data_IF_259112138660
#
_entry.id   IF_259112138660
#
_cell.length_a   1.000
_cell.length_b   1.000
_cell.length_c   1.000
_cell.angle_alpha   90.00
_cell.angle_beta   90.00
_cell.angle_gamma   90.00
#
_symmetry.space_group_name_H-M   'P 1'
#
loop_
_entity.id
_entity.type
_entity.pdbx_description
1 polymer ?
#
# COMPACT_ATOMS: atom_id res chain seq x y z
N UNK A 1 7.00 -37.97 -18.63
CA UNK A 1 7.53 -36.74 -19.17
C UNK A 1 7.06 -36.54 -17.79
N UNK A 2 8.45 -35.22 -17.00
CA UNK A 2 7.95 -34.91 -15.81
C UNK A 2 7.11 -33.85 -15.40
N UNK A 3 5.97 -34.07 -14.69
CA UNK A 3 4.91 -32.94 -14.09
C UNK A 3 5.60 -31.39 -14.84
N UNK A 4 6.55 -31.16 -13.95
CA UNK A 4 7.17 -30.11 -13.83
C UNK A 4 7.11 -29.04 -15.90
N UNK A 5 8.05 -30.15 -16.48
CA UNK A 5 7.70 -30.12 -18.33
C UNK A 5 6.40 -29.50 -18.66
N UNK A 6 5.74 -30.65 -18.46
CA UNK A 6 4.12 -30.05 -18.22
C UNK A 6 3.27 -29.12 -18.05
N UNK A 7 3.45 -28.71 -16.88
CA UNK A 7 3.07 -27.12 -16.31
C UNK A 7 3.76 -26.09 -16.92
N UNK A 8 5.02 -26.29 -17.58
CA UNK A 8 6.29 -25.38 -17.95
C UNK A 8 4.98 -24.90 -19.50
N UNK A 9 4.82 -26.21 -20.16
CA UNK A 9 4.13 -26.32 -21.75
C UNK A 9 2.95 -25.75 -21.72
N UNK A 10 1.68 -26.14 -20.86
CA UNK A 10 0.46 -25.95 -20.77
C UNK A 10 0.72 -24.19 -20.24
N UNK A 11 1.65 -23.47 -19.11
CA UNK A 11 1.27 -22.23 -18.64
C UNK A 11 2.02 -21.29 -20.52
N UNK A 12 2.96 -21.89 -21.17
CA UNK A 12 3.23 -21.15 -21.89
C UNK A 12 1.82 -21.09 -23.57
N UNK A 13 1.59 -22.28 -23.29
CA UNK A 13 0.40 -22.49 -24.34
C UNK A 13 -1.06 -21.32 -23.85
N UNK A 14 -1.05 -20.96 -22.90
CA UNK A 14 -1.98 -20.54 -22.09
C UNK A 14 -1.72 -18.98 -21.94
N UNK A 15 -0.53 -18.61 -21.93
CA UNK A 15 -0.06 -17.11 -22.20
C UNK A 15 -0.15 -16.98 -23.47
N UNK A 16 0.00 -17.83 -24.60
CA UNK A 16 -0.11 -17.52 -26.37
C UNK A 16 -1.39 -16.95 -26.55
N UNK A 17 -2.26 -18.01 -26.34
CA UNK A 17 -3.64 -18.01 -26.10
C UNK A 17 -4.27 -16.41 -25.34
N UNK A 18 -3.97 -16.12 -24.02
CA UNK A 18 -4.53 -14.92 -23.74
C UNK A 18 -3.49 -13.59 -24.53
N UNK A 19 -2.57 -13.79 -25.15
CA UNK A 19 -2.30 -12.92 -25.79
C UNK A 19 -2.72 -12.43 -27.07
N UNK A 20 -3.09 -13.75 -28.00
CA UNK A 20 -3.71 -13.78 -28.97
C UNK A 20 -5.26 -13.28 -28.97
N UNK A 21 -6.37 -13.69 -27.36
CA UNK A 21 -7.14 -12.99 -27.25
C UNK A 21 -6.94 -11.57 -27.21
N UNK A 22 -6.07 -10.93 -26.36
CA UNK A 22 -5.94 -9.61 -25.93
C UNK A 22 -5.64 -8.87 -27.43
N UNK A 23 -4.87 -9.38 -28.62
CA UNK A 23 -4.91 -8.71 -29.59
C UNK A 23 -6.27 -8.47 -30.17
N UNK A 24 -7.13 -9.62 -30.34
CA UNK A 24 -8.20 -9.18 -31.06
C UNK A 24 -9.79 -8.27 -30.08
N UNK A 25 -8.96 -7.81 -29.17
CA UNK A 25 -10.15 -7.09 -28.39
C UNK A 25 -9.83 -6.06 -27.98
N UNK A 26 -9.83 -4.67 -28.28
CA UNK A 26 -9.59 -3.36 -27.72
C UNK A 26 -9.58 -3.20 -26.49
N UNK A 27 -10.74 -3.56 -25.58
CA UNK A 27 -11.29 -3.84 -24.48
C UNK A 27 -10.20 -4.14 -23.27
N UNK A 28 -9.86 -5.77 -24.01
CA UNK A 28 -8.97 -6.52 -22.82
C UNK A 28 -7.57 -5.71 -23.07
N UNK A 29 -6.87 -5.34 -24.66
CA UNK A 29 -5.91 -4.43 -24.51
C UNK A 29 -5.23 -3.72 -23.24
N UNK A 30 -6.52 -2.78 -23.09
CA UNK A 30 -6.48 -1.40 -21.91
C UNK A 30 -6.88 -2.13 -21.01
N UNK A 31 -7.63 -3.47 -20.09
CA UNK A 31 -7.38 -3.67 -19.46
C UNK A 31 -6.24 -4.33 -18.99
N UNK A 32 -5.60 -4.93 -19.90
CA UNK A 32 -4.52 -5.71 -19.94
C UNK A 32 -3.56 -4.35 -19.38
N UNK A 33 -3.31 -2.90 -20.01
CA UNK A 33 -2.04 -2.14 -19.94
C UNK A 33 -2.88 -1.89 -17.75
N UNK A 34 -4.09 -1.42 -17.92
CA UNK A 34 -3.96 -0.78 -16.73
C UNK A 34 -3.99 -1.64 -15.51
N UNK A 35 -3.89 -3.30 -16.08
CA UNK A 35 -3.77 -4.25 -15.26
C UNK A 35 -3.43 -4.42 -13.24
N UNK A 36 -2.15 -3.54 -13.54
CA UNK A 36 -1.53 -3.48 -12.28
C UNK A 36 -2.07 -2.17 -11.59
N UNK A 37 -2.61 -0.79 -11.80
CA UNK A 37 -3.43 -0.49 -11.35
C UNK A 37 -5.07 -0.90 -11.19
N UNK A 38 -5.53 -1.85 -11.20
CA UNK A 38 -7.00 -2.10 -10.85
C UNK A 38 -6.23 -3.29 -10.39
N UNK A 39 -4.77 -4.06 -10.06
CA UNK A 39 -4.59 -5.26 -8.94
C UNK A 39 -4.43 -4.15 -7.58
N UNK A 40 -3.85 -2.91 -7.83
CA UNK A 40 -3.67 -2.35 -6.54
C UNK A 40 -5.24 -1.91 -5.87
N UNK A 41 -6.04 -1.32 -6.84
CA UNK A 41 -7.25 -0.95 -6.45
C UNK A 41 -8.07 -2.06 -5.91
N UNK A 42 -8.07 -3.29 -6.45
CA UNK A 42 -8.72 -4.58 -6.06
C UNK A 42 -8.15 -4.83 -4.69
N UNK A 43 -6.42 -4.85 -4.52
CA UNK A 43 -5.84 -4.83 -3.04
C UNK A 43 -7.00 -3.93 -1.29
N UNK A 44 -6.94 -2.65 -2.47
CA UNK A 44 -7.70 -1.40 -1.42
C UNK A 44 -8.92 -1.89 -1.28
N UNK A 45 -9.98 -2.68 -2.07
CA UNK A 45 -10.91 -3.22 -1.90
C UNK A 45 -10.94 -4.37 -0.82
N UNK A 46 -10.19 -5.24 -1.59
CA UNK A 46 -10.32 -6.93 -0.95
C UNK A 46 -9.70 -6.96 0.06
N UNK A 47 -8.47 -5.94 0.66
CA UNK A 47 -7.77 -5.81 1.75
C UNK A 47 -8.49 -6.28 3.10
N UNK A 48 -9.48 -5.57 3.17
CA UNK A 48 -10.27 -5.72 4.62
C UNK A 48 -10.90 -6.79 4.73
N UNK A 49 -11.94 -7.32 3.44
CA UNK A 49 -13.02 -8.47 4.14
C UNK A 49 -12.18 -9.57 3.88
N UNK A 50 -10.68 -9.61 2.82
CA UNK A 50 -9.91 -10.62 2.87
C UNK A 50 -9.10 -11.29 4.34
N UNK A 51 -8.40 -9.81 5.09
CA UNK A 51 -7.35 -9.62 6.17
C UNK A 51 -9.22 -9.99 7.16
N UNK A 52 -10.16 -10.06 7.67
CA UNK A 52 -10.75 -10.17 8.52
C UNK A 52 -11.83 -11.16 8.18
N UNK A 53 -11.94 -11.74 7.25
CA UNK A 53 -13.40 -12.96 7.33
C UNK A 53 -12.30 -14.16 6.29
N UNK A 54 -11.52 -13.62 5.44
CA UNK A 54 -11.22 -15.07 4.79
C UNK A 54 -9.85 -15.41 5.48
N UNK A 55 -9.16 -14.59 5.40
CA UNK A 55 -7.76 -15.22 6.29
C UNK A 55 -7.35 -14.15 7.87
N UNK A 56 -8.29 -14.22 8.65
CA UNK A 56 -8.11 -13.61 10.08
C UNK A 56 -6.88 -14.16 10.78
N UNK A 57 -6.57 -14.62 11.08
CA UNK A 57 -4.84 -15.39 11.34
C UNK A 57 -3.83 -14.88 10.64
N UNK A 58 -3.94 -14.55 9.61
CA UNK A 58 -2.76 -13.65 9.00
C UNK A 58 -3.43 -12.07 8.83
N UNK A 59 -4.26 -11.64 8.55
CA UNK A 59 -4.54 -10.27 8.27
C UNK A 59 -5.08 -9.39 9.41
N UNK A 60 -5.85 -10.15 10.53
CA UNK A 60 -6.16 -9.07 11.48
C UNK A 60 -5.62 -7.85 11.92
N UNK A 61 -4.08 -8.19 12.56
CA UNK A 61 -3.25 -7.94 12.65
C UNK A 61 -3.07 -6.32 12.19
N UNK A 62 -3.54 -6.28 10.88
CA UNK A 62 -3.08 -5.61 10.02
C UNK A 62 -3.84 -4.31 10.59
N UNK A 63 -5.35 -4.45 11.09
CA UNK A 63 -6.43 -3.67 11.75
C UNK A 63 -6.01 -3.15 12.94
N UNK A 64 -4.96 -3.70 14.38
CA UNK A 64 -4.72 -3.28 15.23
C UNK A 64 -4.09 -1.93 15.32
N UNK A 65 -5.17 -1.30 15.82
CA UNK A 65 -4.63 0.44 15.79
C UNK A 65 -5.06 1.20 16.80
N UNK A 66 -3.95 1.27 18.17
CA UNK A 66 -4.40 1.97 19.04
C UNK A 66 -3.69 2.90 19.12
N UNK A 67 -3.81 4.15 17.99
CA UNK A 67 -3.79 5.44 18.13
C UNK A 67 -4.50 6.39 17.19
N UNK A 68 -5.22 7.46 17.44
CA UNK A 68 -5.96 8.10 16.86
C UNK A 68 -5.21 8.86 15.80
N UNK A 69 -3.64 8.52 15.72
CA UNK A 69 -2.92 9.46 15.14
C UNK A 69 -2.41 8.11 13.89
N UNK A 70 -2.48 6.96 14.28
CA UNK A 70 -2.61 5.98 13.73
C UNK A 70 -4.10 5.92 12.41
N UNK A 71 -4.86 5.91 13.19
CA UNK A 71 -6.24 6.34 12.41
C UNK A 71 -6.06 7.18 11.42
N UNK A 72 -5.53 8.05 11.84
CA UNK A 72 -5.56 9.56 10.12
C UNK A 72 -4.51 9.21 9.80
N UNK A 73 -3.72 8.84 10.06
CA UNK A 73 -2.19 7.94 9.00
C UNK A 73 -3.15 6.80 8.23
N UNK A 74 -3.90 5.93 8.56
CA UNK A 74 -4.17 4.85 7.81
C UNK A 74 -5.13 5.44 6.86
N UNK A 75 -5.89 6.27 7.35
CA UNK A 75 -7.08 6.85 6.34
C UNK A 75 -6.20 7.96 5.54
N UNK A 76 -5.10 8.49 5.60
CA UNK A 76 -4.77 9.45 5.14
C UNK A 76 -3.93 8.48 3.44
N UNK A 77 -2.86 7.70 4.03
CA UNK A 77 -2.34 6.90 3.39
C UNK A 77 -3.21 6.03 2.17
N UNK A 78 -4.34 5.39 2.43
CA UNK A 78 -5.33 4.93 1.79
C UNK A 78 -5.97 5.33 0.63
N UNK A 79 -6.25 6.86 1.02
CA UNK A 79 -6.99 7.85 0.36
C UNK A 79 -5.58 8.13 -0.75
N UNK A 80 -4.49 8.35 -0.54
CA UNK A 80 -3.38 8.84 -1.07
C UNK A 80 -3.22 7.58 -2.15
N UNK A 81 -3.27 6.29 -1.85
CA UNK A 81 -3.14 4.95 -2.69
C UNK A 81 -4.26 4.85 -3.04
N UNK A 82 -5.88 5.24 -3.02
CA UNK A 82 -6.56 5.61 -4.04
C UNK A 82 -6.23 6.53 -5.27
N UNK A 83 -5.99 7.21 -5.36
CA UNK A 83 -5.24 8.17 -5.79
C UNK A 83 -4.27 7.77 -6.85
N UNK A 84 -2.85 7.17 -6.14
CA UNK A 84 -2.33 6.18 -7.56
C UNK A 84 -2.89 5.80 -8.49
N UNK A 85 -3.49 4.51 -7.76
CA UNK A 85 -4.79 3.49 -8.48
C UNK A 85 -4.88 4.62 -9.74
N UNK A 86 -6.06 5.77 -9.58
CA UNK A 86 -6.48 6.92 -10.55
C UNK A 86 -5.18 7.47 -11.33
N UNK A 87 -4.62 8.40 -11.15
CA UNK A 87 -2.76 9.03 -11.66
C UNK A 87 -2.57 8.04 -12.93
N UNK A 88 -2.38 7.21 -12.06
CA UNK A 88 -1.27 5.38 -13.17
C UNK A 88 -2.18 5.21 -14.02
N UNK A 89 -3.44 4.77 -13.63
CA UNK A 89 -4.39 4.41 -14.45
C UNK A 89 -4.87 4.99 -16.08
N UNK A 90 -5.25 6.20 -15.31
CA UNK A 90 -5.31 7.46 -16.36
C UNK A 90 -3.79 7.47 -17.13
N UNK A 91 -2.54 7.81 -16.95
CA UNK A 91 -1.59 7.65 -17.42
C UNK A 91 -0.99 6.90 -18.11
N UNK A 92 -1.62 6.11 -17.49
CA UNK A 92 -1.13 4.08 -18.78
C UNK A 92 -2.15 4.39 -19.94
N UNK A 93 -3.60 4.92 -19.68
CA UNK A 93 -4.74 4.52 -20.97
C UNK A 93 -4.32 6.24 -21.98
N UNK A 94 -3.51 6.86 -21.39
CA UNK A 94 -3.53 8.00 -22.50
C UNK A 94 -2.08 7.92 -23.42
N UNK A 95 -1.24 7.07 -22.39
CA UNK A 95 -0.18 7.16 -22.92
C UNK A 95 0.29 5.43 -23.70
N UNK A 96 -0.72 4.82 -23.82
CA UNK A 96 -0.48 3.26 -24.32
C UNK A 96 -0.40 3.28 -25.73
N UNK A 97 -1.69 4.33 -26.44
CA UNK A 97 -2.01 4.58 -28.18
C UNK A 97 -0.40 5.13 -28.48
N UNK A 98 0.43 5.61 -27.71
CA UNK A 98 1.50 6.14 -27.96
C UNK A 98 2.80 5.17 -28.27
N UNK A 99 2.71 4.71 -27.51
CA UNK A 99 3.96 3.48 -26.71
C UNK A 99 3.95 2.67 -27.64
N UNK A 100 2.74 2.26 -27.88
CA UNK A 100 2.01 0.88 -28.68
C UNK A 100 1.80 1.30 -30.17
N UNK A 101 2.45 0.91 -31.09
CA UNK A 101 2.25 1.18 -32.56
C UNK A 101 1.15 0.21 -32.71
N UNK A 102 0.61 -0.83 -32.18
CA UNK A 102 -0.35 -1.62 -32.97
C UNK A 102 -2.03 -1.03 -32.05
N UNK A 103 -2.16 0.12 -31.23
CA UNK A 103 -3.48 0.38 -30.22
C UNK A 103 -3.91 1.38 -31.58
N UNK A 104 -4.76 0.89 -32.51
CA UNK A 104 -5.30 1.88 -33.50
C UNK A 104 -6.20 2.94 -33.07
N UNK A 105 -7.19 3.07 -31.65
CA UNK A 105 -8.02 3.74 -31.26
C UNK A 105 -7.66 4.44 -29.92
N UNK A 106 -7.76 5.44 -29.83
CA UNK A 106 -7.61 6.39 -28.06
C UNK A 106 -9.11 5.78 -28.06
N UNK A 107 -9.26 5.54 -26.68
CA UNK A 107 -9.98 5.24 -25.90
C UNK A 107 -11.36 6.90 -25.45
N UNK A 108 -12.10 6.89 -25.94
CA UNK A 108 -12.90 8.15 -25.25
C UNK A 108 -13.53 8.29 -24.32
N UNK A 109 -13.58 9.19 -22.95
CA UNK A 109 -14.28 8.77 -22.00
C UNK A 109 -15.78 8.23 -23.08
N UNK A 110 -16.48 7.34 -22.01
CA UNK A 110 -17.75 6.63 -22.41
C UNK A 110 -18.78 7.95 -22.81
N UNK A 111 -19.27 8.19 -23.43
CA UNK A 111 -20.30 9.13 -23.50
C UNK A 111 -21.25 9.64 -22.61
N UNK A 112 -21.69 8.43 -21.79
CA UNK A 112 -22.65 8.47 -20.81
C UNK A 112 -22.22 8.76 -19.50
N UNK A 113 -21.03 8.99 -19.51
CA UNK A 113 -20.09 9.38 -18.20
C UNK A 113 -20.67 10.64 -18.14
N UNK A 114 -21.17 11.36 -16.83
CA UNK A 114 -21.62 12.54 -16.82
C UNK A 114 -20.19 13.25 -16.54
N UNK A 115 -20.15 14.87 -17.32
CA UNK A 115 -19.17 15.66 -17.04
C UNK A 115 -18.37 15.91 -15.17
N UNK A 116 -19.79 16.13 -14.53
CA UNK A 116 -18.90 16.19 -13.56
C UNK A 116 -18.34 14.77 -12.92
N UNK A 117 -19.01 13.50 -13.17
CA UNK A 117 -17.57 12.38 -12.68
C UNK A 117 -16.52 12.60 -13.26
N UNK A 118 -16.36 12.93 -14.63
CA UNK A 118 -14.87 13.24 -15.01
C UNK A 118 -14.16 13.80 -14.20
N UNK A 119 -15.20 15.31 -13.73
CA UNK A 119 -14.42 16.74 -12.95
C UNK A 119 -14.17 16.17 -11.32
N UNK A 120 -14.81 15.49 -10.86
CA UNK A 120 -14.97 14.77 -9.36
C UNK A 120 -14.07 13.54 -9.23
N UNK A 121 -13.17 12.81 -10.66
CA UNK A 121 -12.45 11.42 -10.23
C UNK A 121 -12.10 11.55 -8.94
N UNK A 122 -11.20 12.19 -8.49
CA UNK A 122 -10.22 11.84 -7.29
C UNK A 122 -11.11 11.58 -6.08
N UNK A 123 -12.39 12.03 -5.78
CA UNK A 123 -13.50 11.81 -4.95
C UNK A 123 -14.08 10.34 -5.24
N UNK A 124 -14.54 9.69 -7.10
CA UNK A 124 -14.58 8.43 -6.90
C UNK A 124 -14.11 8.20 -6.51
N UNK A 125 -12.31 7.75 -7.09
CA UNK A 125 -11.66 6.95 -6.66
C UNK A 125 -11.09 6.72 -4.94
N UNK A 126 -10.83 7.72 -4.26
CA UNK A 126 -11.45 7.57 -2.79
C UNK A 126 -12.27 6.75 -2.34
N UNK A 127 -13.33 6.09 -3.18
CA UNK A 127 -14.02 5.26 -2.76
C UNK A 127 -13.42 3.76 -2.77
N UNK A 128 -12.54 3.69 -3.28
CA UNK A 128 -12.16 2.44 -3.63
C UNK A 128 -11.47 1.74 -1.92
N UNK A 129 -11.21 2.98 -1.07
CA UNK A 129 -10.75 2.83 0.29
C UNK A 129 -11.93 2.39 1.37
N UNK A 130 -13.39 2.80 1.03
CA UNK A 130 -14.53 2.24 1.96
C UNK A 130 -14.12 1.26 2.64
N UNK A 131 -14.16 -0.26 2.27
CA UNK A 131 -13.94 -1.30 2.68
C UNK A 131 -12.24 -1.05 4.00
N UNK A 132 -11.72 -0.62 3.73
CA UNK A 132 -10.73 -0.49 4.68
C UNK A 132 -10.87 1.16 5.62
N UNK A 133 -11.31 1.69 5.56
CA UNK A 133 -12.18 2.84 6.41
C UNK A 133 -12.79 2.33 7.21
N UNK A 134 -13.84 1.39 6.66
CA UNK A 134 -15.11 0.83 7.55
C UNK A 134 -14.53 -0.13 8.48
N UNK A 135 -13.40 -0.97 8.14
CA UNK A 135 -12.71 -1.97 8.74
C UNK A 135 -11.87 -0.85 9.63
N UNK A 136 -10.98 -0.39 9.73
CA UNK A 136 -10.22 0.55 10.58
C UNK A 136 -11.60 1.20 11.42
N UNK A 137 -12.38 2.09 11.31
CA UNK A 137 -13.65 2.12 12.15
C UNK A 137 -14.03 1.28 13.30
N UNK A 138 -14.18 0.12 12.55
CA UNK A 138 -15.00 -1.03 13.19
C UNK A 138 -14.18 -1.58 14.19
N UNK A 139 -12.86 -2.17 13.81
CA UNK A 139 -11.66 -2.52 14.68
C UNK A 139 -11.15 -2.06 15.15
N UNK A 140 -10.46 -0.54 15.15
CA UNK A 140 -9.72 0.16 16.22
C UNK A 140 -10.08 -0.21 17.15
N UNK A 141 -9.37 -0.42 18.44
CA UNK A 141 -9.25 -0.96 19.46
C UNK A 141 -9.31 0.29 20.97
N UNK A 142 -9.57 1.35 20.12
CA UNK A 142 -9.81 2.69 20.53
C UNK A 142 -11.21 3.13 21.09
N UNK A 143 -11.46 2.93 22.65
CA UNK A 143 -11.44 3.90 23.93
C UNK A 143 -10.40 4.05 24.46
N UNK A 144 -9.43 4.32 24.00
CA UNK A 144 -8.17 4.50 25.24
C UNK A 144 -8.79 4.86 26.60
N UNK A 145 -8.92 4.25 27.61
CA UNK A 145 -9.16 5.04 28.76
C UNK A 145 -7.61 5.90 29.39
N UNK A 146 -6.68 5.68 28.63
CA UNK A 146 -5.48 6.23 29.04
C UNK A 146 -5.38 8.01 28.48
N UNK A 147 -6.00 8.46 27.91
CA UNK A 147 -6.51 10.03 27.84
C UNK A 147 -7.27 10.57 28.62
N UNK A 148 -8.49 9.62 28.80
CA UNK A 148 -9.36 10.08 29.87
C UNK A 148 -8.85 9.85 31.15
N UNK A 149 -7.62 9.45 31.85
CA UNK A 149 -7.06 9.37 32.88
C UNK A 149 -6.08 10.37 33.30
N UNK A 150 -5.36 10.70 31.85
CA UNK A 150 -4.37 11.60 31.90
C UNK A 150 -5.03 13.05 31.84
N UNK A 151 -6.71 12.97 31.66
CA UNK A 151 -7.41 14.11 31.88
C UNK A 151 -8.38 14.14 33.27
N UNK A 152 -8.05 12.97 33.77
CA UNK A 152 -8.56 12.83 35.11
C UNK A 152 -7.19 13.05 35.97
N UNK A 153 -5.97 13.04 35.43
CA UNK A 153 -4.81 13.61 36.12
C UNK A 153 -4.37 14.70 36.27
N UNK A 154 -5.12 15.55 35.45
CA UNK A 154 -5.34 16.75 35.05
C UNK A 154 -5.38 17.61 36.32
N UNK A 155 -4.53 18.81 36.28
CA UNK A 155 -4.46 20.13 37.70
C UNK A 155 -5.76 20.63 37.61
N UNK A 156 -6.24 20.48 39.42
CA UNK A 156 -7.56 20.65 39.48
C UNK A 156 -8.82 22.20 38.69
N UNK A 157 -7.42 22.95 38.03
CA UNK A 157 -8.19 23.78 37.24
C UNK A 157 -7.97 23.56 35.84
N UNK A 158 -8.05 22.41 35.49
CA UNK A 158 -9.00 21.89 33.89
C UNK A 158 -9.81 20.96 34.13
N UNK A 159 -9.67 20.04 35.59
CA UNK A 159 -10.98 20.21 35.91
C UNK A 159 -12.07 20.86 36.60
N UNK A 160 -12.26 22.09 37.05
CA UNK A 160 -13.04 22.98 37.58
C UNK A 160 -13.21 24.05 36.28
N UNK A 161 -12.61 24.35 35.30
CA UNK A 161 -13.40 24.40 34.62
C UNK A 161 -14.67 23.53 33.73
N UNK A 162 -15.85 24.41 34.30
CA UNK A 162 -17.48 23.04 34.14
C UNK A 162 -17.94 22.58 32.90
N UNK A 163 -16.70 22.57 31.99
CA UNK A 163 -16.90 21.56 30.83
C UNK A 163 -16.52 20.12 31.23
N UNK A 164 -15.81 20.01 32.04
CA UNK A 164 -14.75 18.74 32.39
C UNK A 164 -15.96 17.13 32.68
N UNK A 165 -17.09 18.01 33.76
CA UNK A 165 -18.04 16.75 33.62
C UNK A 165 -19.10 16.48 32.57
N UNK A 166 -19.50 17.57 31.89
CA UNK A 166 -20.15 17.38 30.63
C UNK A 166 -19.60 16.54 29.62
N UNK A 167 -17.90 17.24 29.38
CA UNK A 167 -17.65 16.57 28.06
C UNK A 167 -17.18 15.12 28.76
N UNK A 168 -16.77 14.57 29.80
CA UNK A 168 -16.83 13.49 29.92
C UNK A 168 -18.07 12.94 30.06
N UNK A 169 -19.16 12.97 30.25
CA UNK A 169 -21.04 12.51 29.62
C UNK A 169 -20.74 12.69 28.22
N UNK A 170 -20.23 13.41 27.31
CA UNK A 170 -19.99 13.75 26.19
C UNK A 170 -19.15 12.35 25.47
N UNK A 171 -17.83 12.16 25.96
CA UNK A 171 -17.26 11.39 25.58
C UNK A 171 -17.46 9.80 25.89
N UNK A 172 -18.12 9.29 26.75
CA UNK A 172 -18.89 7.88 27.46
C UNK A 172 -19.84 8.01 25.89
N UNK A 173 -20.91 9.14 25.34
CA UNK A 173 -21.25 8.68 23.78
C UNK A 173 -20.12 9.23 22.64
N UNK A 174 -19.20 9.52 22.87
CA UNK A 174 -17.93 9.41 22.29
C UNK A 174 -17.13 8.49 21.59
N UNK A 175 -16.98 7.14 21.64
CA UNK A 175 -16.39 6.08 21.35
C UNK A 175 -16.42 6.25 19.45
N UNK A 176 -17.78 6.20 18.99
CA UNK A 176 -17.51 6.98 17.42
C UNK A 176 -17.03 8.22 17.04
N UNK A 177 -17.21 9.30 17.77
CA UNK A 177 -17.15 10.89 17.58
C UNK A 177 -15.56 10.69 17.35
N UNK A 178 -14.58 9.94 18.09
CA UNK A 178 -13.32 10.01 18.27
C UNK A 178 -12.74 9.47 17.31
N UNK A 179 -13.56 8.12 16.49
CA UNK A 179 -13.22 7.83 15.41
C UNK A 179 -13.44 8.48 13.87
N UNK A 180 -14.48 9.51 14.19
CA UNK A 180 -14.77 10.52 13.09
C UNK A 180 -13.92 11.32 12.90
N UNK A 181 -13.64 12.09 13.77
CA UNK A 181 -12.06 12.94 14.14
C UNK A 181 -11.12 12.63 13.84
N UNK A 182 -11.06 11.58 13.95
CA UNK A 182 -9.44 10.86 13.60
C UNK A 182 -9.52 10.49 11.93
N UNK A 183 -10.92 10.08 11.84
CA UNK A 183 -10.93 9.99 10.00
C UNK A 183 -10.92 11.30 9.01
N UNK A 184 -11.42 12.03 9.91
CA UNK A 184 -11.46 13.75 9.46
C UNK A 184 -9.64 14.19 9.35
N UNK A 185 -9.76 13.67 10.47
CA UNK A 185 -7.60 14.21 11.12
C UNK A 185 -6.60 12.98 9.67
N UNK A 186 -7.26 12.36 9.23
CA UNK A 186 -6.27 12.23 7.94
C UNK A 186 -7.26 12.28 6.60
N UNK A 187 -8.12 12.58 6.35
CA UNK A 187 -9.06 13.66 5.14
C UNK A 187 -8.15 15.27 4.71
N UNK A 188 -8.62 15.57 5.77
CA UNK A 188 -7.45 16.78 5.57
C UNK A 188 -6.48 17.04 5.34
N UNK A 189 -5.10 16.18 5.67
CA UNK A 189 -3.66 16.20 5.52
C UNK A 189 -3.68 15.63 4.17
N UNK A 190 -4.66 14.69 3.77
CA UNK A 190 -4.48 14.02 2.14
C UNK A 190 -5.07 15.05 1.44
N UNK A 191 -6.07 16.13 1.22
CA UNK A 191 -6.34 16.91 0.38
C UNK A 191 -5.63 17.93 0.83
N UNK A 192 -4.72 18.39 1.90
CA UNK A 192 -4.09 19.27 2.17
C UNK A 192 -2.84 18.50 1.33
N UNK A 193 -2.33 17.81 1.19
CA UNK A 193 -1.04 17.23 0.37
C UNK A 193 -1.88 16.75 -1.13
N UNK A 194 -2.76 16.98 -1.57
CA UNK A 194 -2.69 17.18 -3.04
C UNK A 194 -2.69 18.70 -3.09
N UNK A 195 -3.28 19.83 -2.48
CA UNK A 195 -3.17 20.62 -2.17
C UNK A 195 -1.48 21.57 -2.48
N UNK A 196 -0.82 21.06 -1.41
CA UNK A 196 0.75 21.28 -1.88
C UNK A 196 1.53 20.33 -2.25
N UNK A 197 0.63 19.54 -2.64
CA UNK A 197 1.83 18.92 -4.20
C UNK A 197 1.40 19.63 -5.77
N UNK A 198 0.56 20.41 -5.56
CA UNK A 198 0.34 21.23 -6.77
C UNK A 198 0.42 22.42 -7.03
N UNK A 199 1.09 22.97 -5.18
CA UNK A 199 1.62 24.27 -4.87
C UNK A 199 3.20 23.80 -5.12
N UNK A 200 3.66 22.64 -4.22
CA UNK A 200 5.40 22.72 -4.53
C UNK A 200 5.68 21.80 -6.24
N UNK A 201 5.10 22.01 -6.73
CA UNK A 201 5.02 21.68 -8.34
C UNK A 201 5.25 22.59 -9.29
N UNK A 202 4.85 23.52 -8.30
CA UNK A 202 4.92 25.08 -9.28
C UNK A 202 6.57 25.46 -9.12
N UNK A 203 6.92 25.07 -7.56
CA UNK A 203 8.01 25.91 -6.71
C UNK A 203 9.48 25.07 -7.06
N UNK A 204 9.08 23.33 -7.45
CA UNK A 204 9.85 22.77 -7.66
C UNK A 204 10.27 22.35 -8.79
N UNK A 205 9.31 23.15 -9.45
CA UNK A 205 9.68 22.63 -11.17
C UNK A 205 11.33 22.87 -11.84
N UNK A 206 11.92 24.06 -11.12
CA UNK A 206 13.45 24.42 -11.51
C UNK A 206 14.48 23.60 -10.81
N UNK A 207 14.12 22.95 -9.70
CA UNK A 207 15.06 22.51 -9.46
C UNK A 207 14.70 20.41 -9.89
N UNK A 208 13.23 20.20 -10.22
CA UNK A 208 13.42 18.97 -10.42
C UNK A 208 13.38 18.87 -11.85
N UNK A 209 13.55 20.47 -12.90
CA UNK A 209 14.23 20.06 -14.33
C UNK A 209 15.62 20.23 -14.36
N UNK A 210 16.89 20.33 -12.95
CA UNK A 210 18.08 20.24 -13.03
C UNK A 210 17.93 18.47 -12.54
N UNK A 211 17.31 18.52 -11.78
CA UNK A 211 17.61 16.91 -11.22
C UNK A 211 17.72 16.02 -12.81
N UNK A 212 15.88 16.19 -13.39
CA UNK A 212 15.86 15.57 -14.22
C UNK A 212 17.17 15.63 -15.71
N UNK A 213 17.68 16.44 -15.75
CA UNK A 213 18.36 16.94 -16.88
C UNK A 213 19.52 16.36 -16.65
N UNK A 214 20.19 15.98 -14.98
CA UNK A 214 21.22 15.06 -14.76
C UNK A 214 21.00 13.74 -14.50
N UNK A 215 19.59 12.99 -14.07
CA UNK A 215 19.48 12.08 -14.28
C UNK A 215 19.34 11.37 -15.82
N UNK A 216 18.84 12.12 -16.55
CA UNK A 216 18.53 12.25 -18.15
C UNK A 216 19.94 11.84 -18.48
N UNK A 217 21.04 12.56 -18.42
CA UNK A 217 22.43 12.54 -18.93
C UNK A 217 23.22 10.99 -18.20
N UNK A 218 22.65 10.67 -16.94
CA UNK A 218 23.64 9.70 -16.42
C UNK A 218 22.46 8.73 -16.66
N UNK A 219 21.57 8.61 -17.41
CA UNK A 219 20.59 7.62 -18.16
C UNK A 219 20.49 7.34 -19.41
N UNK A 220 20.90 8.01 -19.80
CA UNK A 220 21.56 8.35 -21.47
C UNK A 220 22.12 6.68 -21.85
N UNK A 221 23.15 6.63 -21.43
CA UNK A 221 23.57 5.32 -22.21
C UNK A 221 23.03 4.19 -21.99
N UNK A 222 22.50 3.99 -20.63
CA UNK A 222 21.10 2.83 -20.47
C UNK A 222 19.79 2.66 -21.39
N UNK A 223 19.25 3.97 -21.76
CA UNK A 223 18.40 4.72 -22.13
C UNK A 223 18.25 5.46 -23.40
N UNK A 224 20.48 5.13 -24.43
CA UNK A 224 20.50 5.26 -25.64
C UNK A 224 19.84 5.01 -26.47
N UNK A 225 19.77 3.39 -26.44
CA UNK A 225 19.29 2.77 -27.36
C UNK A 225 17.70 3.36 -27.65
N UNK A 226 16.71 3.42 -26.80
CA UNK A 226 15.83 3.53 -26.71
C UNK A 226 15.35 4.55 -27.86
N UNK A 227 14.28 3.44 -28.60
CA UNK A 227 13.68 4.59 -30.01
C UNK A 227 13.05 5.96 -29.65
N UNK A 228 13.48 7.21 -30.53
CA UNK A 228 12.67 8.56 -30.22
C UNK A 228 11.43 8.19 -30.24
N UNK A 229 10.42 7.40 -30.24
CA UNK A 229 9.72 7.50 -30.02
C UNK A 229 8.64 7.12 -28.44
N UNK A 230 9.54 6.31 -27.76
CA UNK A 230 9.54 6.51 -26.18
C UNK A 230 10.29 7.69 -25.63
N UNK A 231 11.17 8.39 -26.42
CA UNK A 231 11.47 9.52 -25.48
C UNK A 231 10.48 10.75 -25.77
N UNK A 232 9.64 10.88 -26.90
CA UNK A 232 8.56 11.57 -27.20
C UNK A 232 7.75 11.02 -26.64
N UNK A 233 6.86 10.35 -26.41
CA UNK A 233 5.80 9.40 -25.40
C UNK A 233 6.35 10.00 -23.89
N UNK A 234 7.49 9.73 -23.50
CA UNK A 234 7.49 10.70 -22.02
C UNK A 234 7.90 12.05 -21.88
N UNK A 235 8.14 13.03 -23.02
CA UNK A 235 8.70 14.46 -23.01
C UNK A 235 7.57 14.93 -23.49
N UNK A 236 6.73 14.70 -24.11
CA UNK A 236 5.80 15.59 -25.01
C UNK A 236 4.88 16.49 -23.77
N UNK A 237 5.25 17.56 -24.13
CA UNK A 237 5.20 18.69 -23.24
C UNK A 237 3.61 19.11 -23.77
N UNK A 238 2.71 18.76 -24.71
CA UNK A 238 1.89 19.41 -25.75
C UNK A 238 0.43 18.94 -24.67
N UNK A 239 0.51 17.53 -23.81
CA UNK A 239 -0.67 17.25 -22.75
C UNK A 239 -0.71 18.10 -21.40
N UNK A 240 -1.85 18.95 -21.48
CA UNK A 240 -1.99 20.12 -20.20
C UNK A 240 -2.65 19.16 -19.28
N UNK A 241 -2.35 17.91 -18.79
CA UNK A 241 -2.79 17.70 -17.54
C UNK A 241 -2.13 15.94 -17.46
N UNK A 242 -1.34 15.64 -16.30
CA UNK A 242 -0.59 14.74 -15.65
C UNK A 242 0.50 14.03 -16.94
N UNK A 243 1.49 14.95 -16.22
CA UNK A 243 2.93 14.08 -16.75
C UNK A 243 3.70 12.78 -16.25
N UNK A 244 4.30 11.86 -16.97
CA UNK A 244 5.01 10.97 -16.28
C UNK A 244 6.26 11.49 -15.78
N UNK A 245 6.90 12.43 -15.27
CA UNK A 245 7.72 13.38 -14.98
C UNK A 245 6.95 13.81 -13.34
N UNK A 246 5.99 14.25 -13.52
CA UNK A 246 5.26 14.47 -12.15
C UNK A 246 4.69 12.86 -11.38
N UNK A 247 4.31 12.14 -12.32
CA UNK A 247 4.30 10.39 -11.14
C UNK A 247 5.66 10.24 -10.72
N UNK A 248 7.00 10.80 -11.85
CA UNK A 248 8.19 9.91 -10.91
C UNK A 248 8.49 10.86 -10.03
N UNK A 249 8.42 12.48 -9.95
CA UNK A 249 8.35 13.11 -8.58
C UNK A 249 7.57 12.45 -7.65
N UNK A 250 6.16 12.28 -7.83
CA UNK A 250 5.75 11.42 -6.71
C UNK A 250 6.24 10.17 -6.02
N UNK A 251 6.70 9.33 -7.72
CA UNK A 251 7.41 8.36 -6.43
C UNK A 251 8.72 8.34 -5.81
N UNK A 252 9.30 9.25 -6.10
CA UNK A 252 10.63 9.44 -5.36
C UNK A 252 10.62 9.97 -4.38
N UNK A 253 8.89 10.82 -3.89
CA UNK A 253 8.67 11.29 -2.62
C UNK A 253 8.20 10.56 -1.67
N UNK A 254 7.63 9.50 -2.42
CA UNK A 254 6.83 8.64 -1.70
C UNK A 254 8.04 7.56 -1.34
N UNK A 255 9.15 7.62 -1.77
CA UNK A 255 10.07 7.00 -1.53
C UNK A 255 11.14 7.38 -0.76
N UNK A 256 11.09 8.73 -0.76
CA UNK A 256 11.91 9.93 0.47
C UNK A 256 11.38 9.31 1.77
N UNK A 257 10.08 9.59 1.65
CA UNK A 257 9.01 9.50 2.85
C UNK A 257 8.80 7.74 3.60
N UNK A 258 9.25 7.20 2.62
CA UNK A 258 9.19 5.52 2.85
C UNK A 258 11.02 5.72 3.99
N UNK A 259 11.68 5.97 3.14
CA UNK A 259 13.04 5.84 4.03
C UNK A 259 13.30 6.61 4.90
N UNK A 260 12.72 7.71 5.37
CA UNK A 260 12.84 8.70 5.99
C UNK A 260 11.96 8.30 7.41
N UNK A 261 10.72 7.07 6.77
CA UNK A 261 10.22 6.13 7.85
C UNK A 261 10.93 5.12 8.45
N UNK A 262 11.13 4.27 7.59
CA UNK A 262 12.43 3.23 7.99
C UNK A 262 13.60 3.82 8.86
N UNK A 263 14.21 5.03 8.77
CA UNK A 263 15.32 5.63 9.32
C UNK A 263 14.98 5.99 10.60
N UNK A 264 13.72 6.88 10.89
CA UNK A 264 12.99 7.47 12.36
C UNK A 264 12.14 6.52 12.92
N UNK A 265 11.15 5.56 12.43
CA UNK A 265 10.13 4.50 13.11
C UNK A 265 10.99 3.07 13.17
N UNK A 266 12.20 3.51 13.77
CA UNK A 266 12.79 1.77 14.66
C UNK A 266 11.87 1.24 15.32
N UNK A 267 11.76 -0.06 15.18
CA UNK A 267 11.28 -0.56 16.40
C UNK A 267 11.31 -0.03 17.83
N UNK A 268 12.72 0.19 18.16
CA UNK A 268 13.57 0.30 19.33
C UNK A 268 13.29 1.81 19.77
N UNK A 269 12.71 2.33 19.32
CA UNK A 269 11.90 4.13 19.54
C UNK A 269 10.96 4.14 20.25
N UNK A 270 10.35 4.07 21.56
CA UNK A 270 9.06 3.94 22.29
C UNK A 270 8.06 5.13 21.33
N UNK A 271 8.54 6.33 20.83
CA UNK A 271 7.92 7.84 20.78
C UNK A 271 6.94 7.33 20.12
N UNK A 272 6.82 6.62 19.21
CA UNK A 272 6.10 6.36 18.31
C UNK A 272 5.41 4.70 17.44
N UNK A 273 4.65 4.48 17.90
CA UNK A 273 4.05 3.36 17.20
C UNK A 273 2.99 3.45 16.13
N UNK A 274 3.73 2.86 14.83
CA UNK A 274 2.84 3.08 13.54
C UNK A 274 2.38 2.18 12.88
N UNK A 275 1.02 1.85 12.59
CA UNK A 275 0.11 0.85 12.32
C UNK A 275 1.00 0.19 11.28
N UNK A 276 0.71 -1.29 11.27
CA UNK A 276 1.32 -2.61 10.48
C UNK A 276 0.87 -2.05 8.62
N UNK A 277 -0.35 -2.00 9.25
CA UNK A 277 -1.48 -1.08 7.93
C UNK A 277 -0.39 -0.01 7.42
N UNK A 278 -0.49 1.09 7.92
CA UNK A 278 0.40 2.25 6.97
C UNK A 278 1.46 1.76 6.49
N UNK A 279 2.36 1.03 6.92
CA UNK A 279 3.34 0.10 6.06
C UNK A 279 2.82 -0.92 4.94
N UNK A 280 2.13 -1.12 5.09
CA UNK A 280 1.40 -1.86 4.20
C UNK A 280 0.68 -0.96 2.81
N UNK A 281 0.26 -0.25 3.35
CA UNK A 281 -0.72 0.47 2.41
C UNK A 281 0.74 1.84 1.44
N UNK A 282 1.65 2.29 2.53
CA UNK A 282 2.98 2.55 2.27
C UNK A 282 3.91 2.01 0.71
N UNK A 283 3.93 0.87 1.23
CA UNK A 283 4.39 -0.13 0.03
C UNK A 283 3.62 -0.42 -1.28
N UNK A 284 2.46 -0.46 -0.76
CA UNK A 284 1.04 -0.11 -1.94
C UNK A 284 1.20 0.81 -2.41
N UNK A 285 1.24 2.06 -2.36
CA UNK A 285 2.05 3.65 -2.85
C UNK A 285 2.94 2.85 -3.99
N UNK A 286 3.96 2.45 -3.77
CA UNK A 286 5.16 2.64 -4.02
C UNK A 286 5.14 1.30 -5.22
N UNK A 287 4.50 0.33 -4.96
CA UNK A 287 4.41 -0.53 -5.85
C UNK A 287 3.00 0.07 -6.97
N UNK A 288 2.32 0.76 -6.53
CA UNK A 288 1.22 1.29 -7.34
C UNK A 288 1.63 2.64 -8.45
N UNK A 289 3.02 3.22 -8.05
CA UNK A 289 3.93 3.37 -8.93
C UNK A 289 4.97 2.35 -9.86
N UNK A 290 5.56 2.14 -8.88
CA UNK A 290 6.70 1.24 -9.87
C UNK A 290 6.16 0.19 -11.19
N UNK A 291 4.99 -0.28 -10.43
CA UNK A 291 4.62 -1.63 -11.25
C UNK A 291 4.17 -1.09 -12.90
N UNK A 292 3.30 -0.05 -12.83
CA UNK A 292 2.68 0.54 -14.00
C UNK A 292 3.75 1.28 -14.78
N UNK A 293 4.17 2.01 -14.15
CA UNK A 293 5.98 2.73 -14.67
C UNK A 293 6.58 1.44 -15.58
N UNK A 294 6.74 -0.13 -14.68
CA UNK A 294 7.66 -1.17 -15.10
C UNK A 294 7.04 -1.59 -16.53
N UNK A 295 5.43 -1.67 -16.79
CA UNK A 295 4.73 -2.44 -17.48
C UNK A 295 4.74 -1.53 -18.62
N UNK A 296 4.58 -0.57 -18.99
CA UNK A 296 4.76 0.73 -19.99
C UNK A 296 5.81 0.43 -20.54
N UNK A 297 7.20 0.22 -20.01
CA UNK A 297 8.47 -0.16 -20.68
C UNK A 297 8.39 -1.51 -21.25
N UNK A 298 8.21 -2.79 -20.54
CA UNK A 298 8.41 -4.03 -20.84
C UNK A 298 7.34 -4.48 -21.77
N UNK A 299 6.19 -3.86 -21.57
CA UNK A 299 5.06 -4.24 -22.80
C UNK A 299 5.17 -3.81 -23.68
N UNK A 300 6.06 -3.15 -24.05
CA UNK A 300 6.52 -2.40 -25.56
C UNK A 300 7.07 -3.79 -26.24
N UNK A 301 8.17 -4.56 -25.39
CA UNK A 301 8.84 -5.70 -25.84
C UNK A 301 7.62 -6.65 -25.66
N UNK A 302 6.36 -6.95 -25.27
CA UNK A 302 5.51 -8.14 -24.86
C UNK A 302 6.34 -8.79 -23.86
N UNK A 303 7.02 -8.08 -22.80
CA UNK A 303 7.70 -8.87 -22.19
C UNK A 303 6.77 -8.48 -20.52
N UNK A 304 6.54 -9.83 -20.37
CA UNK A 304 5.57 -9.32 -18.73
C UNK A 304 6.07 -9.44 -17.60
N UNK A 305 5.57 -8.08 -16.67
CA UNK A 305 6.11 -7.46 -15.68
C UNK A 305 6.57 -8.51 -14.61
N UNK A 306 5.31 -9.04 -14.61
CA UNK A 306 4.98 -10.54 -13.42
C UNK A 306 6.54 -11.46 -14.06
N UNK A 307 6.98 -11.56 -14.99
CA UNK A 307 8.54 -12.42 -15.33
C UNK A 307 9.38 -12.11 -14.99
N UNK A 308 9.35 -10.49 -15.14
CA UNK A 308 10.78 -10.15 -14.78
C UNK A 308 10.73 -9.66 -13.41
N UNK A 309 9.78 -9.75 -13.07
CA UNK A 309 9.82 -9.49 -10.80
C UNK A 309 10.05 -11.13 -10.35
N UNK A 310 9.58 -11.73 -11.54
CA UNK A 310 10.24 -13.61 -11.01
C UNK A 310 11.49 -13.70 -11.40
N UNK A 311 12.00 -13.46 -12.44
CA UNK A 311 13.16 -14.15 -12.84
C UNK A 311 14.07 -12.96 -11.72
N UNK A 312 13.72 -11.93 -11.45
CA UNK A 312 14.72 -10.96 -10.52
C UNK A 312 14.91 -11.70 -9.19
N UNK A 313 13.13 -11.84 -8.63
CA UNK A 313 13.08 -12.45 -7.25
C UNK A 313 13.56 -14.22 -7.40
N UNK A 314 14.20 -14.51 -8.50
CA UNK A 314 15.06 -16.42 -8.65
C UNK A 314 16.48 -16.05 -8.44
N UNK A 315 16.48 -14.58 -9.06
CA UNK A 315 18.10 -14.33 -9.34
C UNK A 315 18.55 -14.34 -7.76
N UNK A 316 18.25 -12.93 -6.80
CA UNK A 316 18.42 -12.54 -4.98
C UNK A 316 18.26 -14.04 -4.80
N UNK A 317 17.20 -14.99 -4.80
CA UNK A 317 17.35 -15.67 -4.31
C UNK A 317 18.47 -16.63 -3.96
N UNK A 318 19.00 -16.68 -5.48
CA UNK A 318 20.47 -17.50 -6.05
C UNK A 318 21.55 -17.42 -5.16
N UNK A 319 21.23 -15.26 -5.53
CA UNK A 319 22.71 -14.81 -4.98
C UNK A 319 22.76 -14.72 -3.38
N UNK A 320 21.91 -14.53 -2.31
CA UNK A 320 21.42 -15.36 -1.05
C UNK A 320 21.78 -16.24 -0.77
N UNK A 321 21.38 -17.44 -1.41
CA UNK A 321 22.25 -18.47 -0.82
C UNK A 321 23.59 -19.16 -1.06
N UNK A 322 23.91 -18.47 -2.31
CA UNK A 322 25.37 -18.68 -2.84
C UNK A 322 26.20 -17.40 -1.26
N UNK A 323 25.77 -16.75 -1.18
CA UNK A 323 26.32 -15.31 0.20
C UNK A 323 26.10 -16.26 1.86
N UNK A 324 25.63 -17.50 1.68
CA UNK A 324 25.05 -18.23 2.76
C UNK A 324 24.50 -17.42 4.08
N UNK A 325 23.39 -16.09 3.16
CA UNK A 325 22.92 -15.59 3.82
C UNK A 325 21.63 -16.46 4.41
N UNK A 326 21.23 -16.82 5.56
CA UNK A 326 20.13 -17.59 5.87
C UNK A 326 18.74 -16.66 5.07
N UNK A 327 18.12 -17.21 4.28
CA UNK A 327 17.45 -16.87 3.12
C UNK A 327 15.75 -16.74 4.50
N UNK A 328 15.99 -17.99 5.62
CA UNK A 328 15.35 -17.83 6.10
C UNK A 328 14.82 -16.66 7.48
N UNK A 329 13.43 -15.95 7.56
CA UNK A 329 13.17 -15.48 8.85
C UNK A 329 13.39 -16.22 10.16
N UNK A 330 14.44 -16.17 10.61
CA UNK A 330 14.63 -16.72 11.86
C UNK A 330 14.29 -15.92 12.65
N UNK A 331 12.61 -16.15 12.96
CA UNK A 331 11.92 -15.28 14.20
C UNK A 331 12.78 -15.25 15.29
N UNK A 332 13.80 -14.82 16.25
CA UNK A 332 13.96 -14.68 17.59
C UNK A 332 12.98 -14.43 18.20
N UNK A 333 12.26 -15.69 19.09
CA UNK A 333 11.69 -15.24 20.21
C UNK A 333 12.13 -14.12 21.02
N UNK A 334 12.66 -13.09 21.18
CA UNK A 334 13.29 -11.93 21.96
C UNK A 334 12.22 -12.25 22.98
N UNK A 335 11.85 -12.79 24.19
CA UNK A 335 11.16 -12.71 25.75
C UNK A 335 11.23 -11.44 26.09
N UNK A 336 10.43 -10.72 26.19
CA UNK A 336 10.58 -9.68 26.92
C UNK A 336 11.25 -9.07 27.98
N UNK A 337 11.49 -8.53 28.25
CA UNK A 337 12.20 -8.15 29.71
C UNK A 337 11.74 -8.43 30.66
N UNK A 338 10.20 -8.33 30.57
CA UNK A 338 8.70 -8.66 31.22
C UNK A 338 8.44 -9.75 31.46
N UNK A 339 8.66 -10.69 30.25
CA UNK A 339 8.88 -11.75 30.27
C UNK A 339 9.78 -12.87 30.84
N UNK A 340 10.89 -12.03 30.77
CA UNK A 340 12.36 -12.68 31.81
C UNK A 340 12.21 -12.84 32.99
N UNK A 341 10.98 -11.76 33.62
CA UNK A 341 10.83 -12.04 34.97
C UNK A 341 9.77 -12.61 35.37
N UNK A 342 8.87 -13.09 34.43
CA UNK A 342 7.87 -14.13 34.57
C UNK A 342 8.01 -14.96 34.18
N UNK A 343 9.13 -15.43 33.90
CA UNK A 343 9.57 -16.46 33.56
C UNK A 343 9.85 -17.35 34.88
N UNK A 344 8.77 -18.57 35.02
CA UNK A 344 9.07 -19.59 36.26
C UNK A 344 10.40 -19.69 36.26
N UNK A 345 11.43 -19.72 37.72
CA UNK A 345 12.26 -19.82 37.35
C UNK A 345 12.55 -21.37 37.47
N UNK A 346 11.73 -22.43 37.39
CA UNK A 346 11.78 -23.57 37.06
C UNK A 346 11.37 -23.45 35.41
N UNK A 347 12.15 -24.35 34.21
CA UNK A 347 11.65 -25.00 33.26
C UNK A 347 10.27 -25.51 32.90
N UNK A 348 9.63 -24.82 32.22
CA UNK A 348 8.39 -25.43 31.82
C UNK A 348 8.33 -27.05 31.73
N UNK A 349 7.93 -27.99 32.67
CA UNK A 349 7.87 -29.27 32.31
C UNK A 349 6.95 -29.54 31.15
N UNK A 350 6.78 -30.54 30.30
CA UNK A 350 5.69 -31.05 29.32
C UNK A 350 4.52 -31.25 29.47
N UNK A 351 4.36 -31.76 30.89
CA UNK A 351 2.82 -31.85 31.67
C UNK A 351 2.40 -30.59 31.99
N UNK A 352 3.05 -29.53 32.35
CA UNK A 352 2.58 -28.15 32.42
C UNK A 352 2.53 -27.37 31.27
N UNK A 353 3.33 -27.28 30.17
CA UNK A 353 2.87 -26.63 29.11
C UNK A 353 1.37 -27.27 28.51
N UNK A 354 0.98 -28.46 28.95
CA UNK A 354 0.01 -29.30 28.45
C UNK A 354 -0.88 -28.46 29.47
N UNK A 355 -0.91 -28.43 30.88
CA UNK A 355 -2.00 -27.94 31.26
C UNK A 355 -2.35 -26.94 31.59
N UNK A 356 -1.20 -25.82 31.15
CA UNK A 356 -1.88 -24.34 30.93
C UNK A 356 -2.03 -24.35 29.35
N UNK A 357 -1.84 -24.97 28.69
CA UNK A 357 -2.54 -25.00 27.44
C UNK A 357 -3.89 -25.78 27.30
N UNK A 358 -4.39 -26.65 28.09
CA UNK A 358 -5.60 -27.18 28.29
C UNK A 358 -6.61 -26.39 28.84
N UNK A 359 -6.18 -25.50 29.75
CA UNK A 359 -6.58 -24.42 30.33
C UNK A 359 -7.04 -23.21 29.83
N UNK A 360 -6.68 -23.08 28.66
CA UNK A 360 -6.93 -21.97 27.44
C UNK A 360 -7.78 -22.57 26.78
N UNK A 361 -7.53 -23.68 25.92
CA UNK A 361 -7.51 -24.24 25.22
C UNK A 361 -8.91 -25.96 25.34
N UNK A 362 -9.87 -25.82 25.83
CA UNK A 362 -10.57 -27.14 25.94
C UNK A 362 -10.27 -28.10 25.36
N UNK A 363 -9.79 -29.16 25.38
CA UNK A 363 -9.51 -30.47 24.95
C UNK A 363 -11.00 -30.90 23.47
N UNK A 364 -11.87 -30.19 23.62
CA UNK A 364 -12.79 -30.77 23.29
C UNK A 364 -12.83 -30.05 21.20
N UNK A 365 -11.82 -29.13 21.31
CA UNK A 365 -12.04 -28.51 19.51
C UNK A 365 -10.77 -28.52 19.14
N UNK A 366 -9.62 -29.05 19.90
CA UNK A 366 -7.80 -29.30 18.91
C UNK A 366 -7.57 -30.26 19.63
N UNK A 367 -7.21 -31.11 18.69
CA UNK A 367 -6.02 -32.49 18.85
C UNK A 367 -4.61 -31.66 18.66
N UNK A 368 -4.01 -31.86 20.20
CA UNK A 368 -2.62 -31.25 20.23
C UNK A 368 -1.86 -33.31 20.06
N UNK A 369 -0.87 -32.67 19.11
CA UNK A 369 0.68 -33.98 19.32
C UNK A 369 1.55 -32.89 19.94
N UNK A 370 1.79 -33.41 21.51
CA UNK A 370 3.53 -33.05 21.63
C UNK A 370 4.55 -33.86 21.39
N UNK A 371 5.29 -33.30 20.77
CA UNK A 371 6.55 -33.72 20.25
C UNK A 371 7.91 -33.08 21.20
#
# INVERSE_FOLDING_TARGET
MNSVVITVVALFVLIILLLRIQRSRPLLQYLFFIRHSLLVGLILVGLAPVALYLLPNMGQNLFVIDTIWGIGLVTALAIVASWVVMFTMLLTIRSAPRVMLDVYRPVHAPRWLPKWVIRQRAWFFALLTLPILIAVYVHSNHVDQSWVTRIAAAPPWVQNAGYGAQWMQAIQVAPAWSRVVGMAVGIVPAWLLLRVAILLRSWLSPSLDRIRAALASWLRPLLGPLPVSIQNAYSDQNVRSFRHDEAAGFFILTLVIYFLGFIFLRPDAPRFSVPALSYFLLMLILLGWLLPGLSLILDRWRVPTLFVLLALSYIFWGVANLSGYPTGHVYNVVDSPTDALRRPSQPLTPERVYQLWSQRHPVAQYPVMTV
#
